data_IF_496255174651
#
_entry.id   IF_496255174651
#
_cell.length_a   1.000
_cell.length_b   1.000
_cell.length_c   1.000
_cell.angle_alpha   90.00
_cell.angle_beta   90.00
_cell.angle_gamma   90.00
#
_symmetry.space_group_name_H-M   'P 1'
#
loop_
_entity.id
_entity.type
_entity.pdbx_description
1 polymer ?
#
# COMPACT_ATOMS: atom_id res chain seq x y z
N UNK A 1 -15.98 15.23 -14.07
CA UNK A 1 -14.92 15.69 -12.53
C UNK A 1 -13.46 15.26 -12.57
N UNK A 2 -11.85 16.31 -12.34
CA UNK A 2 -10.98 15.69 -12.91
C UNK A 2 -10.16 14.86 -11.25
N UNK A 3 -10.63 13.44 -11.10
CA UNK A 3 -10.15 12.82 -9.98
C UNK A 3 -8.57 13.12 -9.48
N UNK A 4 -7.93 13.44 -10.68
CA UNK A 4 -6.01 13.69 -10.40
C UNK A 4 -6.40 15.59 -10.02
N UNK A 5 -7.31 16.22 -10.21
CA UNK A 5 -7.09 17.62 -9.52
C UNK A 5 -8.00 17.67 -8.23
N UNK A 6 -8.51 16.36 -7.60
CA UNK A 6 -9.28 16.57 -6.46
C UNK A 6 -8.54 15.38 -5.29
N UNK A 7 -7.35 15.23 -5.84
CA UNK A 7 -6.35 14.10 -5.13
C UNK A 7 -4.84 15.36 -4.93
N UNK A 8 -4.92 16.15 -5.64
CA UNK A 8 -3.90 17.22 -5.52
C UNK A 8 -4.37 18.70 -4.41
N UNK A 9 -5.81 18.61 -4.50
CA UNK A 9 -6.46 19.35 -3.55
C UNK A 9 -6.13 18.89 -2.13
N UNK A 10 -6.46 17.27 -1.91
CA UNK A 10 -7.12 16.89 -0.80
C UNK A 10 -5.10 16.44 -0.16
N UNK A 11 -4.32 16.62 -0.89
CA UNK A 11 -2.59 16.04 -0.71
C UNK A 11 -2.17 17.48 0.00
N UNK A 12 -2.90 18.83 -0.18
CA UNK A 12 -2.60 19.87 -0.34
C UNK A 12 -2.97 20.26 1.36
N UNK A 13 -4.26 19.50 1.36
CA UNK A 13 -4.92 19.79 2.51
C UNK A 13 -4.40 18.96 4.01
N UNK A 14 -4.09 17.67 3.88
CA UNK A 14 -3.45 16.84 4.45
C UNK A 14 -1.99 16.92 5.04
N UNK A 15 -1.08 17.81 4.10
CA UNK A 15 0.41 18.61 4.08
C UNK A 15 -0.03 19.85 5.12
N UNK A 16 -1.10 20.64 5.00
CA UNK A 16 -1.75 21.91 5.47
C UNK A 16 -1.74 21.52 6.94
N UNK A 17 -2.32 20.36 7.42
CA UNK A 17 -2.73 19.36 8.54
C UNK A 17 -1.77 19.11 9.05
N UNK A 18 -1.09 18.45 8.86
CA UNK A 18 0.10 17.90 9.02
C UNK A 18 1.45 19.09 9.59
N UNK A 19 1.72 20.03 8.99
CA UNK A 19 2.56 20.99 9.40
C UNK A 19 1.58 21.50 10.32
N UNK A 20 0.52 22.47 10.55
CA UNK A 20 0.29 23.01 11.54
C UNK A 20 -0.03 22.04 12.94
N UNK A 21 -0.66 20.82 13.03
CA UNK A 21 -0.29 19.95 13.89
C UNK A 21 1.12 19.65 14.97
N UNK A 22 2.23 19.91 13.74
CA UNK A 22 3.49 19.91 14.45
C UNK A 22 3.88 21.07 14.66
N UNK A 23 3.34 22.18 14.38
CA UNK A 23 3.55 23.69 14.89
C UNK A 23 2.83 23.89 16.46
N UNK A 24 1.45 23.14 16.54
CA UNK A 24 1.05 23.14 17.69
C UNK A 24 1.69 22.50 19.04
N UNK A 25 2.26 21.08 18.22
CA UNK A 25 3.11 20.21 19.54
C UNK A 25 3.78 21.25 20.37
N UNK A 26 4.44 21.96 19.49
CA UNK A 26 5.61 22.86 20.16
C UNK A 26 5.11 23.68 21.19
N UNK A 27 3.44 23.65 21.42
CA UNK A 27 3.02 24.99 22.71
C UNK A 27 2.15 24.29 23.59
N UNK A 28 1.73 22.92 23.27
CA UNK A 28 0.81 21.93 24.35
C UNK A 28 1.95 21.18 24.90
N UNK A 29 1.31 20.40 26.45
CA UNK A 29 2.15 19.78 27.43
C UNK A 29 0.79 18.63 27.97
N UNK A 30 1.30 17.67 28.86
CA UNK A 30 0.33 17.06 29.08
C UNK A 30 -0.77 16.21 28.08
N UNK A 31 -1.89 15.76 28.74
CA UNK A 31 -2.35 14.96 27.68
C UNK A 31 -3.04 15.47 26.39
N UNK A 32 -2.82 16.89 26.08
CA UNK A 32 -3.77 17.94 25.35
C UNK A 32 -2.41 17.22 24.13
N UNK A 33 -1.31 16.86 24.36
CA UNK A 33 0.07 17.11 23.74
C UNK A 33 0.10 15.27 23.07
N UNK A 34 -0.49 14.52 23.84
CA UNK A 34 -0.41 12.95 23.60
C UNK A 34 -1.65 13.05 22.64
N UNK A 35 -2.65 13.54 22.70
CA UNK A 35 -3.89 13.66 21.94
C UNK A 35 -3.17 14.22 20.41
N UNK A 36 -2.57 14.95 20.42
CA UNK A 36 -2.17 15.98 19.38
C UNK A 36 -0.96 15.07 18.64
N UNK A 37 -0.42 14.46 19.24
CA UNK A 37 0.66 13.26 18.71
C UNK A 37 -0.24 12.31 18.18
N UNK A 38 -1.34 11.96 18.28
CA UNK A 38 -1.84 10.83 17.85
C UNK A 38 -2.54 11.45 16.62
N UNK A 39 -3.03 12.90 16.53
CA UNK A 39 -3.58 13.48 15.31
C UNK A 39 -2.51 13.37 14.26
N UNK A 40 -1.54 13.77 15.16
CA UNK A 40 -0.65 14.54 13.74
C UNK A 40 0.01 12.86 13.23
N UNK A 41 0.25 11.70 13.77
CA UNK A 41 0.45 10.99 13.02
C UNK A 41 -0.86 10.31 12.00
N UNK A 42 -2.29 10.30 12.40
CA UNK A 42 -3.12 10.08 11.87
C UNK A 42 -3.38 10.87 10.26
N UNK A 43 -2.78 12.26 10.62
CA UNK A 43 -2.28 12.94 9.14
C UNK A 43 -1.41 12.71 8.29
N UNK A 44 -0.42 12.16 8.83
CA UNK A 44 0.87 11.35 7.88
C UNK A 44 0.35 10.36 7.17
N UNK A 45 -0.47 9.90 8.19
CA UNK A 45 -0.63 8.64 7.24
C UNK A 45 -1.89 8.91 6.03
N UNK A 46 -2.57 9.76 6.18
CA UNK A 46 -3.80 10.21 5.32
C UNK A 46 -2.89 10.37 3.72
N UNK A 47 -1.93 11.26 4.47
CA UNK A 47 -0.81 12.30 3.27
C UNK A 47 -0.47 11.51 2.27
N UNK A 48 0.36 10.22 3.46
CA UNK A 48 0.82 9.48 2.67
C UNK A 48 0.34 8.59 1.51
N UNK A 49 -0.86 7.97 2.10
CA UNK A 49 -2.05 7.19 1.65
C UNK A 49 -2.36 7.61 0.23
N UNK A 50 -2.75 9.62 0.33
CA UNK A 50 -2.89 10.02 -1.11
C UNK A 50 -1.81 9.97 -2.35
N UNK A 51 -0.56 10.26 -1.14
CA UNK A 51 0.57 10.26 -2.36
C UNK A 51 0.35 9.00 -3.07
N UNK A 52 0.52 7.85 -2.44
CA UNK A 52 0.48 6.85 -2.67
C UNK A 52 -0.34 6.50 -3.88
N UNK A 53 -2.07 6.96 -3.53
CA UNK A 53 -2.88 6.41 -4.96
C UNK A 53 -2.45 8.03 -6.38
N UNK A 54 -2.31 8.74 -6.14
CA UNK A 54 -1.45 9.80 -7.16
C UNK A 54 -0.66 8.69 -8.09
N UNK A 55 0.84 8.25 -6.85
CA UNK A 55 1.89 7.66 -7.58
C UNK A 55 1.04 6.70 -8.82
N UNK A 56 0.57 5.85 -7.90
CA UNK A 56 -0.10 4.11 -8.68
C UNK A 56 -0.82 4.97 -10.29
N UNK A 57 -1.93 6.03 -9.70
CA UNK A 57 -2.93 6.40 -10.80
C UNK A 57 -2.27 7.11 -12.35
N UNK A 58 -0.72 8.09 -11.79
CA UNK A 58 0.28 8.33 -12.86
C UNK A 58 0.83 6.93 -13.39
N UNK A 59 1.08 6.19 -12.49
CA UNK A 59 1.91 4.59 -12.89
C UNK A 59 0.95 3.71 -13.98
N UNK A 60 -0.26 3.79 -13.52
CA UNK A 60 -1.37 3.23 -14.37
C UNK A 60 -1.37 3.96 -15.76
N UNK A 61 -1.29 5.27 -15.77
CA UNK A 61 -1.58 6.16 -16.83
C UNK A 61 -0.31 5.75 -18.05
N UNK A 62 0.93 5.77 -17.55
CA UNK A 62 2.13 5.53 -18.36
C UNK A 62 1.97 3.93 -19.03
N UNK A 63 1.67 3.26 -17.81
CA UNK A 63 1.61 1.23 -18.56
C UNK A 63 0.76 1.50 -19.58
N UNK A 64 -0.13 2.08 -19.44
CA UNK A 64 -1.58 2.02 -20.10
C UNK A 64 -1.47 2.76 -21.90
N UNK A 65 -0.28 3.52 -21.80
CA UNK A 65 0.83 4.29 -22.91
C UNK A 65 1.17 3.44 -23.93
N UNK A 66 1.96 2.57 -22.86
CA UNK A 66 2.97 2.41 -23.42
C UNK A 66 2.73 0.58 -24.76
N UNK A 67 3.37 0.98 -25.16
CA UNK A 67 3.22 -0.74 -26.44
C UNK A 67 3.77 -1.90 -25.57
N UNK A 68 2.91 -2.74 -25.11
CA UNK A 68 3.58 -3.75 -24.43
C UNK A 68 4.27 -4.73 -25.37
N UNK A 69 5.65 -4.77 -25.21
CA UNK A 69 6.84 -5.56 -26.25
C UNK A 69 7.48 -6.13 -25.03
N UNK A 70 6.58 -7.40 -23.81
CA UNK A 70 6.90 -8.07 -23.09
C UNK A 70 7.37 -9.26 -23.33
N UNK A 71 9.08 -9.42 -23.40
CA UNK A 71 9.39 -10.84 -23.39
C UNK A 71 10.06 -10.83 -21.82
N UNK A 72 9.00 -11.93 -21.33
CA UNK A 72 8.89 -12.11 -19.96
C UNK A 72 7.93 -13.36 -19.41
N UNK A 73 8.55 -14.32 -18.40
CA UNK A 73 7.57 -14.92 -17.85
C UNK A 73 6.61 -14.42 -17.28
N UNK A 74 5.47 -14.84 -17.18
CA UNK A 74 4.28 -13.89 -16.56
C UNK A 74 4.51 -15.42 -15.32
N UNK A 75 4.68 -16.03 -15.32
CA UNK A 75 5.12 -17.20 -14.22
C UNK A 75 6.12 -16.83 -13.39
N UNK A 76 7.53 -16.58 -13.70
CA UNK A 76 8.30 -16.01 -13.15
C UNK A 76 8.13 -14.96 -12.60
N UNK A 77 7.35 -13.71 -12.72
CA UNK A 77 7.25 -12.75 -12.67
C UNK A 77 6.30 -12.55 -11.06
N UNK A 78 4.82 -13.47 -11.01
CA UNK A 78 4.24 -13.74 -10.20
C UNK A 78 5.45 -14.70 -8.92
N UNK A 79 5.68 -15.82 -9.31
CA UNK A 79 6.73 -16.46 -8.76
C UNK A 79 7.66 -15.45 -8.11
N UNK A 80 7.85 -14.31 -8.35
CA UNK A 80 8.74 -13.69 -7.78
C UNK A 80 7.76 -12.29 -6.79
N UNK A 81 6.73 -12.27 -7.39
CA UNK A 81 5.75 -11.44 -6.24
C UNK A 81 5.50 -11.96 -5.04
N UNK A 82 5.30 -13.28 -5.04
CA UNK A 82 4.92 -14.00 -4.40
C UNK A 82 5.81 -14.06 -3.39
N UNK A 83 7.08 -13.86 -3.48
CA UNK A 83 8.24 -14.31 -2.42
C UNK A 83 8.42 -12.61 -1.50
N UNK A 84 7.82 -11.70 -2.08
CA UNK A 84 7.84 -10.37 -1.41
C UNK A 84 6.46 -10.28 -0.69
N UNK A 85 5.56 -10.81 -1.03
CA UNK A 85 4.22 -10.81 -0.19
C UNK A 85 4.09 -11.67 0.72
N UNK A 86 5.15 -13.00 0.64
CA UNK A 86 5.08 -13.79 2.05
C UNK A 86 6.33 -12.91 3.16
N UNK A 87 7.16 -12.49 2.49
CA UNK A 87 7.78 -11.64 3.27
C UNK A 87 7.34 -10.24 4.21
N UNK A 88 6.92 -9.40 3.58
CA UNK A 88 6.14 -8.21 4.07
C UNK A 88 4.87 -8.86 5.07
N UNK A 89 4.57 -9.79 4.70
CA UNK A 89 3.24 -10.70 6.15
C UNK A 89 3.87 -10.90 7.45
N UNK A 90 4.75 -11.60 6.93
CA UNK A 90 5.93 -11.79 8.14
C UNK A 90 6.79 -10.64 9.25
N UNK A 91 7.05 -9.85 8.70
CA UNK A 91 7.04 -8.23 8.76
C UNK A 91 5.96 -7.63 9.25
N UNK A 92 4.52 -7.73 8.81
CA UNK A 92 3.54 -6.80 9.60
C UNK A 92 3.29 -7.83 10.64
N UNK A 93 3.27 -8.99 10.72
CA UNK A 93 3.16 -9.59 12.19
C UNK A 93 3.75 -9.66 12.87
N UNK A 94 4.99 -9.25 12.79
CA UNK A 94 6.33 -8.94 14.12
C UNK A 94 5.64 -7.91 14.30
N UNK A 95 5.56 -6.29 13.47
CA UNK A 95 5.40 -5.66 13.82
C UNK A 95 3.92 -5.17 14.72
N UNK A 96 2.89 -6.02 14.90
CA UNK A 96 1.76 -6.30 15.19
C UNK A 96 2.44 -6.76 16.71
N UNK A 97 3.00 -7.31 16.66
CA UNK A 97 3.29 -8.45 17.85
C UNK A 97 4.53 -7.55 19.22
N UNK A 98 5.14 -6.76 17.92
CA UNK A 98 5.84 -5.19 19.12
C UNK A 98 5.00 -4.67 19.74
N UNK A 99 3.43 -4.31 19.33
CA UNK A 99 2.34 -3.45 19.63
C UNK A 99 3.09 -1.89 20.13
N UNK A 100 3.66 -1.50 19.00
CA UNK A 100 4.41 -0.11 19.07
C UNK A 100 3.13 1.04 19.24
N UNK A 101 2.04 0.72 18.80
CA UNK A 101 0.76 1.75 19.28
C UNK A 101 -0.48 0.62 19.01
N UNK A 102 -1.75 0.82 19.39
CA UNK A 102 -2.96 0.07 18.95
C UNK A 102 -3.08 0.64 17.64
N UNK A 103 -3.72 1.74 17.35
CA UNK A 103 -3.48 2.60 16.15
C UNK A 103 -2.82 1.61 14.88
N UNK A 104 -1.39 1.98 15.70
CA UNK A 104 -0.49 1.13 13.80
C UNK A 104 -0.54 -0.32 13.96
N UNK A 105 -0.66 -0.50 14.94
CA UNK A 105 -1.54 -2.55 14.96
C UNK A 105 -2.47 -2.85 13.96
N UNK A 106 -3.25 -1.75 14.21
CA UNK A 106 -4.74 -1.78 13.16
C UNK A 106 -4.62 -1.87 11.73
N UNK A 107 -3.59 -0.53 11.73
CA UNK A 107 -3.23 -0.08 10.15
C UNK A 107 -2.24 -1.49 9.70
N UNK A 108 -1.07 -1.82 10.45
CA UNK A 108 -0.56 -3.00 9.62
C UNK A 108 -1.15 -4.54 9.78
N UNK A 109 -2.47 -4.92 10.78
CA UNK A 109 -3.64 -5.71 10.31
C UNK A 109 -4.23 -5.55 9.20
N UNK A 110 -4.92 -4.52 8.83
CA UNK A 110 -5.44 -4.10 7.26
C UNK A 110 -3.95 -4.57 6.15
N UNK A 111 -3.40 -3.82 6.45
CA UNK A 111 -1.97 -4.41 5.32
C UNK A 111 -1.96 -5.56 4.96
N UNK A 112 -1.66 -6.24 6.37
CA UNK A 112 -1.29 -7.45 6.27
C UNK A 112 -2.41 -8.71 5.50
N UNK A 113 -3.74 -8.13 5.77
CA UNK A 113 -5.00 -9.11 5.25
C UNK A 113 -4.44 -8.34 3.86
N UNK A 114 -4.05 -7.75 3.46
CA UNK A 114 -4.01 -7.28 1.95
C UNK A 114 -3.05 -8.11 1.38
N UNK A 115 -2.29 -8.27 1.58
CA UNK A 115 -1.11 -9.15 1.07
C UNK A 115 -1.54 -10.47 1.52
N UNK A 116 -2.16 -10.71 1.97
CA UNK A 116 -2.78 -12.25 1.81
C UNK A 116 -3.93 -12.22 1.46
N UNK A 117 -4.54 -11.44 0.65
CA UNK A 117 -5.29 -11.66 -0.43
C UNK A 117 -4.47 -11.61 -1.76
N UNK A 118 -3.17 -10.92 -1.74
CA UNK A 118 -2.65 -11.02 -3.17
C UNK A 118 -1.88 -12.23 -3.29
N UNK A 119 -1.63 -13.01 -2.99
CA UNK A 119 -0.96 -14.31 -2.40
C UNK A 119 -1.80 -15.27 -3.06
N UNK A 120 -3.61 -15.45 -2.12
CA UNK A 120 -4.60 -16.13 -3.29
C UNK A 120 -4.99 -15.80 -4.32
N UNK A 121 -4.67 -14.56 -4.66
CA UNK A 121 -5.01 -14.24 -6.09
C UNK A 121 -4.05 -14.69 -7.37
N UNK A 122 -2.39 -14.53 -6.94
CA UNK A 122 -1.16 -15.01 -7.18
C UNK A 122 -1.51 -16.33 -7.33
N UNK A 123 -1.79 -17.63 -6.35
CA UNK A 123 -1.82 -18.74 -6.35
C UNK A 123 -2.59 -19.08 -7.49
N UNK A 124 -3.74 -18.46 -7.37
CA UNK A 124 -5.07 -18.52 -8.20
C UNK A 124 -4.73 -18.75 -10.00
N UNK A 125 -3.99 -17.31 -10.27
CA UNK A 125 -3.64 -17.04 -11.74
C UNK A 125 -1.99 -18.11 -11.70
N UNK A 126 -0.97 -18.78 -11.03
CA UNK A 126 -0.34 -19.56 -11.26
C UNK A 126 -1.11 -20.98 -11.66
N UNK A 127 -1.55 -21.51 -10.98
CA UNK A 127 -2.10 -22.76 -11.40
C UNK A 127 -2.89 -22.51 -12.79
N UNK A 128 -4.07 -21.69 -13.04
CA UNK A 128 -4.64 -20.96 -14.13
C UNK A 128 -3.33 -21.49 -15.60
N UNK A 129 -2.32 -21.31 -15.24
CA UNK A 129 -0.97 -20.62 -16.11
C UNK A 129 -0.82 -22.10 -16.24
N UNK A 130 -0.20 -22.97 -15.59
CA UNK A 130 0.21 -24.28 -14.96
C UNK A 130 -0.67 -25.29 -16.25
N UNK A 131 -1.85 -24.67 -15.68
CA UNK A 131 -2.85 -25.65 -16.68
C UNK A 131 -2.72 -25.85 -18.03
N UNK A 132 -2.74 -24.32 -18.30
CA UNK A 132 -2.92 -24.17 -19.50
C UNK A 132 -1.99 -24.22 -20.50
N UNK A 133 -0.56 -24.30 -19.62
CA UNK A 133 0.82 -25.03 -20.33
C UNK A 133 0.57 -26.54 -20.28
N UNK A 134 0.22 -27.08 -19.47
CA UNK A 134 0.05 -28.68 -20.12
C UNK A 134 -0.97 -29.36 -20.63
N UNK A 135 -2.15 -28.49 -20.78
CA UNK A 135 -3.03 -28.81 -21.52
C UNK A 135 -2.58 -28.81 -23.37
N UNK A 136 -1.55 -27.85 -23.38
CA UNK A 136 -0.45 -27.27 -25.07
C UNK A 136 0.34 -28.73 -25.25
N UNK A 137 1.20 -29.53 -24.09
CA UNK A 137 1.79 -30.18 -24.15
C UNK A 137 1.71 -31.87 -24.69
N UNK A 138 0.20 -32.02 -24.40
CA UNK A 138 -0.69 -33.49 -24.00
C UNK A 138 -1.42 -33.49 -25.84
N UNK A 139 -1.31 -31.86 -26.33
CA UNK A 139 -1.79 -32.29 -27.70
C UNK A 139 -0.42 -31.90 -28.65
#
# INVERSE_FOLDING_TARGET
>A
MDVMRELEELESIEEAGVVELSKALGKVSGRDRETLLGMLLDAMIHLELVRGIRRALIEHRKISETKNNGRGSVIGIIDAHNKIEARSIELYTDLINANVSELASRLFEVIRRNEEEHLVIEYTLLSSHRRAANSRRVR
#
